data_IF_872972543421
#
_entry.id   IF_872972543421
#
_cell.length_a   1.000
_cell.length_b   1.000
_cell.length_c   1.000
_cell.angle_alpha   90.00
_cell.angle_beta   90.00
_cell.angle_gamma   90.00
#
_symmetry.space_group_name_H-M   'P 1'
#
loop_
_entity.id
_entity.type
_entity.pdbx_description
1 polymer ?
#
# COMPACT_ATOMS: atom_id res chain seq x y z
N UNK A 1 -1.07 -25.53 4.78
CA UNK A 1 -0.04 -25.32 4.63
C UNK A 1 -0.15 -24.37 3.46
N UNK A 2 0.86 -23.16 3.00
CA UNK A 2 0.60 -22.53 1.88
C UNK A 2 0.94 -23.13 0.46
N UNK A 3 -0.08 -23.10 -0.79
CA UNK A 3 0.38 -23.65 -1.73
C UNK A 3 0.82 -22.74 -2.95
N UNK A 4 1.99 -22.50 -3.01
CA UNK A 4 2.44 -21.05 -3.98
C UNK A 4 1.87 -21.71 -5.72
N UNK A 5 1.44 -22.93 -6.41
CA UNK A 5 0.99 -23.37 -7.25
C UNK A 5 -0.14 -22.50 -7.48
N UNK A 6 -1.03 -23.19 -6.39
CA UNK A 6 -2.66 -22.12 -6.10
C UNK A 6 -2.57 -21.07 -6.22
N UNK A 7 -1.47 -20.26 -5.73
CA UNK A 7 -1.60 -18.84 -5.75
C UNK A 7 -1.06 -17.97 -6.89
N UNK A 8 -0.06 -18.48 -7.52
CA UNK A 8 0.33 -18.68 -8.68
C UNK A 8 -0.67 -18.55 -9.76
N UNK A 9 -1.54 -19.31 -9.89
CA UNK A 9 -3.03 -19.53 -10.55
C UNK A 9 -4.03 -18.54 -10.76
N UNK A 10 -3.91 -17.69 -9.85
CA UNK A 10 -4.01 -16.25 -10.19
C UNK A 10 -3.93 -15.20 -10.40
N UNK A 11 -2.89 -15.17 -11.10
CA UNK A 11 -1.64 -14.26 -11.43
C UNK A 11 -1.70 -14.62 -13.40
N UNK A 12 -1.78 -13.37 -14.60
CA UNK A 12 -1.52 -14.02 -15.37
C UNK A 12 -0.14 -14.87 -16.30
N UNK A 13 0.28 -15.40 -17.19
CA UNK A 13 1.48 -16.69 -16.92
C UNK A 13 2.69 -15.87 -17.33
N UNK A 14 2.52 -14.60 -18.09
CA UNK A 14 3.39 -13.87 -18.00
C UNK A 14 3.88 -13.08 -16.64
N UNK A 15 3.57 -13.15 -15.52
CA UNK A 15 3.62 -13.02 -14.26
C UNK A 15 4.22 -14.10 -13.57
N UNK A 16 3.51 -15.17 -13.54
CA UNK A 16 3.15 -16.18 -12.56
C UNK A 16 4.47 -17.03 -12.82
N UNK A 17 5.05 -17.33 -14.38
CA UNK A 17 6.39 -18.16 -14.69
C UNK A 17 7.68 -17.05 -14.64
N UNK A 18 7.64 -15.61 -13.98
CA UNK A 18 8.41 -14.78 -13.69
C UNK A 18 8.48 -15.15 -12.28
N UNK A 19 9.99 -15.94 -12.05
CA UNK A 19 10.43 -16.17 -10.56
C UNK A 19 10.61 -15.08 -9.77
N UNK A 20 10.85 -13.89 -10.02
CA UNK A 20 11.45 -12.70 -9.66
C UNK A 20 9.88 -12.40 -9.12
N UNK A 21 8.62 -12.58 -9.24
CA UNK A 21 7.64 -12.03 -8.75
C UNK A 21 7.27 -13.02 -7.14
N UNK A 22 7.50 -14.30 -7.46
CA UNK A 22 7.06 -15.59 -7.10
C UNK A 22 6.80 -15.17 -5.43
N UNK A 23 7.87 -13.76 -5.13
CA UNK A 23 7.78 -13.43 -3.57
C UNK A 23 6.31 -12.34 -3.01
N UNK A 24 6.58 -11.43 -4.54
CA UNK A 24 4.94 -10.56 -3.78
C UNK A 24 4.04 -11.33 -4.18
N UNK A 25 3.88 -12.66 -4.80
CA UNK A 25 2.43 -12.92 -5.15
C UNK A 25 2.22 -13.38 -3.59
N UNK A 26 3.01 -14.40 -3.26
CA UNK A 26 3.09 -14.88 -1.77
C UNK A 26 2.78 -13.73 -0.92
N UNK A 27 3.72 -12.69 -0.86
CA UNK A 27 3.04 -11.23 0.28
C UNK A 27 1.61 -10.89 -0.05
N UNK A 28 0.98 -10.56 -1.19
CA UNK A 28 -0.12 -10.65 -1.42
C UNK A 28 -0.98 -11.54 -0.98
N UNK A 29 -0.79 -12.23 -1.52
CA UNK A 29 -1.83 -14.06 -0.47
C UNK A 29 -2.16 -13.40 1.04
N UNK A 30 -0.47 -13.09 1.58
CA UNK A 30 -0.71 -13.52 3.40
C UNK A 30 -1.27 -11.61 3.56
N UNK A 31 -1.25 -10.65 2.51
CA UNK A 31 -1.90 -9.43 2.98
C UNK A 31 -3.33 -9.59 2.95
N UNK A 32 -4.06 -10.57 1.90
CA UNK A 32 -5.30 -10.83 1.41
C UNK A 32 -5.73 -11.67 3.22
N UNK A 33 -4.85 -12.80 3.20
CA UNK A 33 -5.49 -13.01 4.37
C UNK A 33 -5.49 -12.37 6.00
N UNK A 34 -4.24 -12.01 5.83
CA UNK A 34 -4.48 -10.67 7.65
C UNK A 34 -5.96 -9.73 7.29
N UNK A 35 -5.83 -8.79 6.02
CA UNK A 35 -6.69 -7.90 5.44
C UNK A 35 -8.70 -8.25 5.92
N UNK A 36 -8.44 -10.11 5.25
CA UNK A 36 -9.69 -10.49 5.96
C UNK A 36 -9.99 -10.99 7.14
N UNK A 37 -8.79 -11.42 8.47
CA UNK A 37 -8.73 -10.84 9.41
C UNK A 37 -9.55 -10.14 10.00
N UNK A 38 -8.49 -8.95 9.86
CA UNK A 38 -8.68 -7.85 10.00
C UNK A 38 -10.45 -7.15 9.79
N UNK A 39 -10.99 -7.14 8.46
CA UNK A 39 -12.51 -6.76 8.05
C UNK A 39 -13.22 -7.25 8.75
N UNK A 40 -12.89 -8.83 9.37
CA UNK A 40 -13.91 -9.73 10.21
C UNK A 40 -13.64 -9.74 11.99
N UNK A 41 -12.91 -8.35 12.48
CA UNK A 41 -12.74 -8.25 13.89
C UNK A 41 -13.47 -6.93 14.22
N UNK A 42 -13.39 -7.05 15.57
CA UNK A 42 -13.66 -5.93 15.89
C UNK A 42 -13.16 -4.25 15.54
N UNK A 43 -11.84 -4.62 15.14
CA UNK A 43 -11.21 -2.98 15.32
C UNK A 43 -11.72 -2.96 13.48
N UNK A 44 -11.96 -3.75 12.52
CA UNK A 44 -12.65 -3.56 11.45
C UNK A 44 -13.20 -1.82 11.12
N UNK A 45 -14.26 -1.71 12.12
CA UNK A 45 -14.75 -0.02 12.44
C UNK A 45 -13.89 1.59 12.47
N UNK A 46 -13.03 1.18 13.15
CA UNK A 46 -11.60 1.84 13.27
C UNK A 46 -10.89 1.91 12.58
N UNK A 47 -10.61 1.22 10.95
CA UNK A 47 -9.44 0.87 10.19
C UNK A 47 -10.09 1.71 8.81
N UNK A 48 -9.51 2.06 7.42
CA UNK A 48 -9.77 2.67 6.71
C UNK A 48 -8.79 2.35 5.92
N UNK A 49 -8.64 1.39 4.92
CA UNK A 49 -7.49 0.42 4.43
C UNK A 49 -7.25 1.43 3.18
N UNK A 50 -5.95 1.90 3.18
CA UNK A 50 -5.20 3.20 2.43
C UNK A 50 -4.21 2.38 1.75
N UNK A 51 -2.87 3.06 1.19
CA UNK A 51 -1.68 3.25 0.69
C UNK A 51 -1.40 2.16 -0.71
N UNK A 52 -0.59 2.09 -0.94
CA UNK A 52 -0.11 1.08 -2.11
C UNK A 52 -1.13 -0.63 -2.37
N UNK A 53 -1.52 -1.05 -1.16
CA UNK A 53 -1.57 -2.18 -1.18
C UNK A 53 -3.27 -1.96 -1.71
N UNK A 54 -4.09 -0.71 -0.95
CA UNK A 54 -5.20 -0.29 -1.55
C UNK A 54 -5.76 -0.25 -3.62
N UNK A 55 -4.39 0.64 -3.40
CA UNK A 55 -4.65 0.51 -4.97
C UNK A 55 -4.48 -0.57 -5.53
N UNK A 56 -3.55 -1.63 -5.52
CA UNK A 56 -3.34 -2.90 -5.82
C UNK A 56 -4.58 -3.67 -5.74
N UNK A 57 -4.89 -3.94 -4.61
CA UNK A 57 -6.31 -5.02 -4.44
C UNK A 57 -7.39 -3.96 -4.88
N UNK A 58 -7.64 -2.77 -4.35
CA UNK A 58 -9.09 -2.14 -4.97
C UNK A 58 -9.30 -1.78 -6.09
N UNK A 59 -8.53 -0.97 -5.92
CA UNK A 59 -7.87 0.16 -7.73
C UNK A 59 -7.79 -0.53 -8.71
N UNK A 60 -6.90 -1.43 -8.84
CA UNK A 60 -6.25 -2.52 -9.75
C UNK A 60 -5.15 -1.53 -10.39
N UNK A 61 -3.91 -1.32 -9.60
CA UNK A 61 -3.25 -0.56 -10.16
C UNK A 61 -2.06 -1.56 -10.58
N UNK A 62 -1.51 -1.76 -11.64
CA UNK A 62 -0.78 -2.74 -12.13
C UNK A 62 1.19 -2.83 -11.79
N UNK A 63 1.06 -2.78 -10.17
CA UNK A 63 2.06 -2.74 -9.74
C UNK A 63 1.75 -3.64 -8.42
N UNK A 64 2.95 -4.86 -7.42
CA UNK A 64 2.96 -5.19 -6.01
C UNK A 64 2.83 -4.03 -5.68
N UNK A 65 2.62 -4.20 -4.16
CA UNK A 65 2.38 -3.48 -2.77
C UNK A 65 3.31 -4.47 -1.68
N UNK A 66 4.00 -3.59 -0.96
CA UNK A 66 4.83 -4.31 0.28
C UNK A 66 4.01 -4.67 1.66
N UNK A 67 2.87 -3.22 1.74
CA UNK A 67 2.86 -3.08 3.14
C UNK A 67 1.41 -3.15 3.23
N UNK A 68 0.61 -3.14 4.47
CA UNK A 68 -0.89 -2.69 4.74
C UNK A 68 -0.92 -1.51 5.19
N UNK A 69 -1.54 -0.43 4.86
CA UNK A 69 -1.60 1.04 5.42
C UNK A 69 -2.91 0.98 5.85
N UNK A 70 -3.15 1.55 7.18
CA UNK A 70 -4.42 1.73 7.47
C UNK A 70 -4.40 3.48 7.82
N UNK A 71 -5.89 4.87 7.66
CA UNK A 71 -6.12 5.55 8.29
C UNK A 71 -6.91 4.96 9.77
N UNK A 72 -6.91 5.69 10.68
CA UNK A 72 -6.88 5.37 12.02
C UNK A 72 -7.79 6.40 12.59
N UNK A 73 -9.17 6.13 13.18
CA UNK A 73 -9.50 6.65 13.88
C UNK A 73 -9.62 6.32 15.32
N UNK A 74 -9.55 7.38 16.72
CA UNK A 74 -9.77 6.86 17.95
C UNK A 74 -8.71 5.94 18.05
N UNK A 75 -7.59 5.33 17.43
CA UNK A 75 -6.77 4.20 17.90
C UNK A 75 -5.70 4.55 18.98
N UNK A 76 -5.78 4.12 20.39
CA UNK A 76 -4.37 4.17 20.86
C UNK A 76 -3.34 3.01 20.53
N UNK A 77 -2.05 3.56 21.14
CA UNK A 77 -0.82 2.70 20.86
C UNK A 77 -0.98 0.97 21.13
N UNK A 78 -1.62 1.00 22.42
CA UNK A 78 -2.37 -0.11 23.03
C UNK A 78 -3.18 -0.93 22.37
N UNK A 79 -4.43 -0.24 21.73
CA UNK A 79 -5.25 -1.03 20.58
C UNK A 79 -4.94 -1.45 19.32
N UNK A 80 -3.82 -0.67 18.74
CA UNK A 80 -3.39 -0.91 17.84
C UNK A 80 -2.05 -2.17 18.39
N UNK A 81 -1.48 -2.30 19.38
CA UNK A 81 -0.16 -3.63 19.43
C UNK A 81 -1.49 -5.03 19.75
N UNK A 82 -2.66 -4.81 20.56
CA UNK A 82 -3.78 -5.61 20.68
C UNK A 82 -4.30 -6.30 19.48
N UNK A 83 -4.26 -5.09 18.43
CA UNK A 83 -5.21 -5.48 17.30
C UNK A 83 -3.94 -6.69 16.39
N UNK A 84 -3.05 -5.68 16.60
CA UNK A 84 -1.54 -6.44 15.85
C UNK A 84 -0.64 -8.16 16.37
N UNK A 85 -1.59 -7.83 17.80
CA UNK A 85 -0.63 -9.43 18.46
C UNK A 85 -2.10 -10.41 17.94
N UNK A 86 -3.63 -10.12 18.00
CA UNK A 86 -4.67 -10.65 17.46
C UNK A 86 -3.95 -11.59 16.35
N UNK A 87 -3.58 -10.46 15.18
CA UNK A 87 -3.59 -11.14 13.31
C UNK A 87 -2.48 -12.42 13.89
N UNK A 88 -1.51 -11.77 15.03
CA UNK A 88 0.03 -12.93 14.78
C UNK A 88 -0.21 -14.00 15.42
N UNK A 89 -1.65 -14.08 16.47
CA UNK A 89 -2.05 -15.37 16.77
C UNK A 89 -3.27 -16.05 15.73
N UNK A 90 -3.64 -15.03 15.31
CA UNK A 90 -4.50 -15.92 13.75
C UNK A 90 -3.28 -16.75 12.92
N UNK A 91 -2.24 -15.76 12.61
CA UNK A 91 -1.55 -16.47 11.70
C UNK A 91 -0.86 -17.50 11.84
N UNK A 92 -0.67 -17.60 13.55
CA UNK A 92 -0.13 -18.96 14.59
C UNK A 92 -1.26 -20.07 14.36
N UNK A 93 -2.29 -19.78 14.50
CA UNK A 93 -3.37 -21.14 14.28
C UNK A 93 -3.46 -21.18 12.54
N UNK A 94 -3.37 -20.74 11.44
CA UNK A 94 -3.04 -21.17 10.25
C UNK A 94 -1.69 -21.88 9.57
N UNK A 95 -1.06 -22.04 10.73
CA UNK A 95 0.29 -22.81 10.65
C UNK A 95 2.06 -21.75 10.39
N UNK A 96 1.30 -20.96 10.38
CA UNK A 96 2.50 -19.92 9.86
C UNK A 96 3.15 -19.67 11.33
N UNK A 97 4.77 -19.73 11.17
CA UNK A 97 5.57 -18.96 12.23
C UNK A 97 5.88 -17.61 11.73
N UNK A 98 5.69 -16.50 12.77
CA UNK A 98 5.54 -15.13 12.67
C UNK A 98 5.86 -14.54 14.07
N UNK A 99 6.89 -13.86 13.78
CA UNK A 99 7.65 -12.90 15.24
C UNK A 99 7.19 -11.60 14.54
N UNK A 100 7.26 -10.91 15.51
CA UNK A 100 7.03 -9.30 15.99
C UNK A 100 8.75 -8.69 16.32
N UNK A 101 8.99 -7.53 15.23
CA UNK A 101 10.05 -7.26 15.11
C UNK A 101 10.04 -5.40 15.68
N UNK A 102 9.60 -5.05 16.20
CA UNK A 102 9.24 -3.61 16.35
C UNK A 102 10.93 -2.55 16.95
N UNK A 103 11.31 -1.96 16.13
CA UNK A 103 11.98 -1.09 16.36
C UNK A 103 11.54 0.49 16.55
N UNK A 104 11.73 0.77 17.83
CA UNK A 104 11.26 1.93 18.38
C UNK A 104 11.82 3.11 17.29
N UNK A 105 10.66 4.09 17.14
CA UNK A 105 11.19 4.96 15.99
C UNK A 105 10.10 6.70 16.27
N UNK A 106 11.05 7.25 17.91
CA UNK A 106 10.01 8.85 18.15
C UNK A 106 10.06 9.59 17.07
N UNK A 107 10.06 9.65 16.14
CA UNK A 107 10.06 10.56 14.71
C UNK A 107 8.82 9.80 14.15
N UNK A 108 8.56 8.89 13.89
CA UNK A 108 7.17 8.28 13.72
C UNK A 108 6.20 8.36 14.03
N UNK A 109 5.20 8.96 13.57
CA UNK A 109 3.95 9.52 14.28
C UNK A 109 2.68 8.37 13.74
N UNK A 110 2.86 7.42 13.05
CA UNK A 110 2.28 5.97 12.45
C UNK A 110 2.50 5.15 13.57
N UNK A 111 1.55 4.80 14.07
CA UNK A 111 1.75 3.04 14.64
C UNK A 111 2.43 1.92 13.67
N UNK A 112 3.33 1.20 14.13
CA UNK A 112 3.91 0.47 12.82
C UNK A 112 4.01 -1.01 13.54
N UNK A 113 3.99 -2.28 13.04
CA UNK A 113 4.28 -3.84 13.38
C UNK A 113 4.85 -4.16 11.85
N UNK A 114 6.10 -4.90 12.26
CA UNK A 114 6.91 -5.62 11.72
C UNK A 114 6.29 -6.98 11.84
N UNK A 115 5.81 -7.95 10.61
CA UNK A 115 5.42 -9.44 11.14
C UNK A 115 6.41 -9.67 10.35
N UNK A 116 7.35 -10.86 10.85
CA UNK A 116 8.82 -11.11 10.12
C UNK A 116 8.05 -12.57 10.16
N UNK A 117 8.37 -13.19 9.09
CA UNK A 117 8.39 -14.67 8.72
C UNK A 117 9.63 -15.29 8.54
N UNK A 118 9.66 -16.18 9.73
CA UNK A 118 11.40 -16.73 9.44
C UNK A 118 11.25 -18.37 8.87
N UNK A 119 12.41 -17.83 7.89
CA UNK A 119 12.47 -19.49 7.01
C UNK A 119 11.46 -19.77 5.90
N UNK A 120 9.92 -18.86 6.09
CA UNK A 120 8.58 -19.15 4.78
C UNK A 120 9.49 -19.08 3.76
N UNK A 121 10.57 -18.16 3.27
CA UNK A 121 10.87 -18.51 1.51
C UNK A 121 11.87 -20.06 1.52
N UNK A 122 12.25 -20.11 2.53
CA UNK A 122 13.50 -21.64 2.30
C UNK A 122 12.33 -22.21 2.04
N UNK A 123 11.24 -22.79 2.97
CA UNK A 123 10.55 -23.71 3.06
C UNK A 123 9.66 -23.99 1.83
N UNK A 124 9.20 -22.63 1.15
CA UNK A 124 8.56 -23.13 -0.21
C UNK A 124 9.09 -23.04 -1.13
N UNK A 125 11.02 -23.10 -1.05
CA UNK A 125 11.51 -23.14 -2.15
C UNK A 125 12.37 -21.63 -3.13
N UNK A 126 11.73 -20.66 -2.70
CA UNK A 126 11.82 -19.29 -3.22
C UNK A 126 13.46 -18.76 -2.79
N UNK A 127 13.88 -18.90 -2.10
CA UNK A 127 15.28 -19.00 -1.64
C UNK A 127 16.08 -20.03 -1.22
N UNK A 128 17.45 -19.94 -1.74
CA UNK A 128 18.48 -21.20 -0.80
C UNK A 128 19.33 -20.43 0.49
N UNK A 129 18.31 -19.16 1.08
CA UNK A 129 19.19 -18.81 1.67
C UNK A 129 17.80 -18.85 3.19
N UNK A 130 18.42 -19.93 4.20
CA UNK A 130 17.43 -19.51 5.17
C UNK A 130 16.63 -18.75 6.09
N UNK A 131 17.91 -17.70 6.65
CA UNK A 131 18.00 -16.04 6.82
C UNK A 131 17.23 -15.55 6.40
N UNK A 132 16.94 -15.67 4.68
CA UNK A 132 16.39 -14.87 4.27
C UNK A 132 15.13 -13.60 4.91
N UNK A 133 15.15 -12.81 5.24
CA UNK A 133 14.36 -11.85 5.45
C UNK A 133 12.96 -11.95 4.64
N UNK A 134 11.94 -11.88 5.27
CA UNK A 134 10.71 -11.98 4.54
C UNK A 134 9.49 -11.09 5.51
N UNK A 135 8.74 -10.25 5.36
CA UNK A 135 8.36 -9.34 6.61
C UNK A 135 6.94 -8.86 5.61
N UNK A 136 6.02 -8.57 6.28
CA UNK A 136 5.05 -7.63 6.32
C UNK A 136 4.78 -6.65 6.96
N UNK A 137 4.47 -5.54 6.59
CA UNK A 137 4.51 -4.38 7.63
C UNK A 137 3.10 -3.68 7.74
N UNK A 138 2.65 -3.83 9.01
CA UNK A 138 1.16 -2.74 9.31
C UNK A 138 1.08 -1.48 9.88
N UNK A 139 0.97 -0.64 9.00
CA UNK A 139 0.97 0.57 9.55
C UNK A 139 -0.19 1.25 9.61
N UNK A 140 -0.60 2.15 11.31
CA UNK A 140 -2.04 2.79 10.97
C UNK A 140 -1.74 4.12 11.44
N UNK A 141 -1.83 5.13 10.93
CA UNK A 141 -1.83 6.46 11.23
C UNK A 141 -3.43 7.54 10.76
N UNK A 142 -3.77 7.93 12.27
CA UNK A 142 -5.05 9.18 11.88
C UNK A 142 -4.70 10.45 11.16
N UNK A 143 -5.02 10.25 10.13
CA UNK A 143 -5.05 11.63 9.21
C UNK A 143 -5.08 13.17 9.34
N UNK A 144 -5.70 12.95 10.55
CA UNK A 144 -6.39 14.09 10.93
C UNK A 144 -7.52 14.57 10.21
N UNK A 145 -8.23 14.19 9.03
CA UNK A 145 -9.14 14.92 8.12
C UNK A 145 -10.44 13.79 8.13
N UNK A 146 -11.59 14.07 8.45
CA UNK A 146 -12.39 13.69 8.48
C UNK A 146 -13.25 13.87 6.79
N UNK A 147 -13.76 12.27 6.23
CA UNK A 147 -14.48 11.80 5.17
C UNK A 147 -14.94 10.84 5.22
N UNK A 148 -16.11 10.43 4.44
CA UNK A 148 -16.95 9.38 4.67
C UNK A 148 -16.36 7.89 4.18
N UNK A 149 -15.95 6.94 4.90
CA UNK A 149 -15.33 5.86 4.31
C UNK A 149 -16.71 5.19 3.13
N UNK A 150 -15.73 4.35 2.47
CA UNK A 150 -17.09 3.84 1.64
C UNK A 150 -16.54 2.36 1.67
N UNK A 151 -17.52 1.61 1.31
CA UNK A 151 -17.05 -0.31 1.77
C UNK A 151 -16.57 -0.69 -0.07
N UNK A 152 -15.72 -1.58 -0.13
CA UNK A 152 -14.83 -2.32 -1.22
C UNK A 152 -15.21 -3.63 -0.74
N UNK A 153 -15.48 -4.56 -2.10
CA UNK A 153 -15.54 -5.92 -1.82
C UNK A 153 -14.11 -6.57 -2.31
N UNK A 154 -13.24 -7.34 -1.77
CA UNK A 154 -12.41 -7.95 -2.28
C UNK A 154 -12.98 -9.17 -2.41
N UNK A 155 -12.67 -9.60 -3.48
CA UNK A 155 -13.18 -10.97 -4.27
C UNK A 155 -11.54 -11.62 -4.92
N UNK A 156 -10.44 -12.32 -4.48
CA UNK A 156 -9.07 -12.72 -4.81
C UNK A 156 -8.92 -13.86 -4.11
N UNK A 157 -8.04 -14.47 -4.92
CA UNK A 157 -7.42 -15.49 -4.40
C UNK A 157 -8.35 -16.26 -3.52
N UNK A 158 -9.79 -16.67 -3.66
CA UNK A 158 -10.69 -17.55 -3.01
C UNK A 158 -10.73 -16.74 -1.37
N UNK A 159 -10.25 -15.38 -1.39
CA UNK A 159 -10.64 -14.10 -0.19
C UNK A 159 -12.15 -13.65 -0.54
N UNK A 160 -12.97 -13.62 0.17
CA UNK A 160 -14.24 -12.76 -0.17
C UNK A 160 -14.72 -11.74 1.02
N UNK A 161 -14.69 -10.97 1.27
CA UNK A 161 -15.13 -9.82 2.63
C UNK A 161 -15.15 -8.56 2.16
N UNK A 162 -15.67 -7.75 2.97
CA UNK A 162 -15.89 -6.23 2.68
C UNK A 162 -15.04 -5.60 3.45
N UNK A 163 -14.11 -3.77 3.14
CA UNK A 163 -13.25 -3.23 4.18
C UNK A 163 -13.97 -2.07 3.65
N UNK A 164 -13.50 -1.08 4.97
CA UNK A 164 -13.86 0.57 4.56
C UNK A 164 -12.32 0.76 3.92
N UNK A 165 -12.89 1.73 3.19
CA UNK A 165 -11.87 2.33 2.05
C UNK A 165 -12.07 3.68 1.91
N UNK A 166 -11.32 4.87 1.80
CA UNK A 166 -11.22 6.41 1.83
C UNK A 166 -12.37 6.18 0.04
N UNK A 167 -12.59 7.49 -0.64
CA UNK A 167 -13.39 7.69 -1.66
C UNK A 167 -11.84 8.24 -2.56
N UNK A 168 -12.21 8.11 -4.01
CA UNK A 168 -11.12 7.61 -4.66
C UNK A 168 -9.92 9.17 -4.83
N UNK A 169 -10.70 10.20 -4.52
CA UNK A 169 -9.83 11.63 -4.79
C UNK A 169 -9.22 11.87 -3.42
N UNK A 170 -10.14 10.98 -2.38
CA UNK A 170 -9.19 11.70 -0.50
C UNK A 170 -7.82 10.64 -1.52
N UNK A 171 -8.20 9.52 -1.75
CA UNK A 171 -6.75 8.43 -2.01
C UNK A 171 -5.60 9.21 -2.95
N UNK A 172 -6.53 9.83 -4.19
CA UNK A 172 -5.88 10.87 -4.57
C UNK A 172 -4.40 11.89 -3.80
N UNK A 173 -5.91 12.81 -3.18
CA UNK A 173 -5.11 13.75 -2.60
C UNK A 173 -3.67 13.42 -1.46
N UNK A 174 -3.91 11.70 -0.64
CA UNK A 174 -3.40 11.29 0.27
C UNK A 174 -1.72 11.48 -0.26
N UNK A 175 -1.90 10.75 -2.11
CA UNK A 175 -0.50 10.72 -2.72
C UNK A 175 -0.03 11.78 -3.42
N UNK A 176 -0.26 12.70 -3.40
CA UNK A 176 -0.02 14.48 -4.02
C UNK A 176 0.71 14.83 -2.40
N UNK A 177 -0.16 14.29 -1.33
CA UNK A 177 0.21 14.79 0.15
C UNK A 177 1.61 13.75 -0.05
N UNK A 178 2.03 12.66 -0.35
CA UNK A 178 3.29 11.84 0.04
C UNK A 178 4.04 12.47 -0.93
N UNK A 179 4.16 12.72 -2.38
CA UNK A 179 4.77 13.08 -3.30
C UNK A 179 5.42 14.87 -2.69
N UNK A 180 4.38 15.63 -2.30
CA UNK A 180 4.72 16.77 -1.27
C UNK A 180 6.07 16.35 -0.15
N UNK A 181 5.63 15.39 0.17
CA UNK A 181 6.59 15.11 1.89
C UNK A 181 7.64 14.32 2.02
N UNK A 182 7.79 13.15 0.95
CA UNK A 182 8.80 12.08 0.68
C UNK A 182 9.31 12.13 -0.42
N UNK A 183 9.11 12.36 -1.37
CA UNK A 183 9.11 12.23 -3.32
C UNK A 183 9.33 10.96 -4.06
N UNK A 184 9.01 9.67 -3.34
CA UNK A 184 9.57 8.37 -3.90
C UNK A 184 8.52 8.33 -5.14
N UNK A 185 9.68 7.58 -6.01
CA UNK A 185 9.31 7.27 -7.45
C UNK A 185 7.60 6.58 -7.69
N UNK A 186 7.12 5.96 -6.57
CA UNK A 186 5.88 5.58 -6.93
C UNK A 186 4.54 6.12 -6.41
N UNK A 187 4.99 7.08 -5.69
CA UNK A 187 4.19 7.98 -5.16
C UNK A 187 3.71 8.37 -6.70
N UNK A 188 4.86 9.67 -7.41
CA UNK A 188 4.28 9.83 -8.80
C UNK A 188 3.40 8.90 -9.83
N UNK A 189 3.82 7.05 -9.96
CA UNK A 189 3.24 6.31 -10.17
C UNK A 189 1.79 6.46 -9.95
N UNK A 190 1.52 6.41 -8.89
CA UNK A 190 0.56 6.19 -7.96
C UNK A 190 -0.93 7.06 -8.75
N UNK A 191 0.06 8.67 -8.79
CA UNK A 191 -0.60 9.45 -8.63
C UNK A 191 -1.01 9.53 -10.10
N UNK A 192 -0.49 9.70 -10.99
CA UNK A 192 -0.83 9.46 -12.19
C UNK A 192 -1.81 7.78 -12.98
N UNK A 193 -1.99 7.20 -12.07
CA UNK A 193 -3.00 6.06 -12.11
C UNK A 193 -4.43 6.48 -11.54
N UNK A 194 -4.40 7.29 -10.56
CA UNK A 194 -5.21 7.88 -10.15
C UNK A 194 -5.74 9.21 -11.01
N UNK A 195 -5.15 9.75 -11.17
CA UNK A 195 -5.47 11.09 -12.09
C UNK A 195 -6.41 10.55 -13.63
N UNK A 196 -6.31 9.66 -13.92
CA UNK A 196 -7.14 8.46 -14.29
C UNK A 196 -8.09 8.65 -14.24
N UNK A 197 -8.42 8.53 -13.09
CA UNK A 197 -9.77 8.19 -12.22
C UNK A 197 -10.63 9.27 -11.77
N UNK A 198 -9.81 10.16 -11.37
CA UNK A 198 -10.37 10.96 -10.56
C UNK A 198 -9.50 12.45 -10.55
N UNK A 199 -9.80 13.72 -9.95
CA UNK A 199 -8.90 14.58 -9.44
C UNK A 199 -9.10 14.35 -7.33
N UNK A 200 -7.53 15.46 -7.16
CA UNK A 200 -8.11 15.22 -5.24
C UNK A 200 -8.78 15.42 -5.14
N UNK A 201 -9.46 15.23 -3.89
CA UNK A 201 -10.00 16.07 -2.91
C UNK A 201 -9.15 16.91 -2.53
N UNK A 202 -10.17 18.23 -2.34
CA UNK A 202 -9.31 19.51 -2.25
C UNK A 202 -9.31 20.32 -0.40
N UNK A 203 -10.57 19.53 0.22
CA UNK A 203 -10.38 19.75 1.39
C UNK A 203 -9.37 18.81 1.80
N UNK A 204 -9.26 17.55 1.62
CA UNK A 204 -8.45 16.86 2.30
C UNK A 204 -6.96 17.64 2.09
N UNK A 205 -6.91 18.34 0.76
CA UNK A 205 -5.43 18.45 0.58
C UNK A 205 -5.36 19.84 1.50
N UNK A 206 -5.97 20.66 1.34
CA UNK A 206 -5.92 21.60 2.45
C UNK A 206 -5.39 21.85 3.63
N UNK A 207 -6.58 20.41 4.77
CA UNK A 207 -6.46 20.00 6.11
C UNK A 207 -4.64 19.36 5.91
N UNK A 208 -4.43 18.99 4.87
CA UNK A 208 -2.83 18.08 5.44
C UNK A 208 -1.61 18.57 5.13
N UNK A 209 -2.03 20.12 3.75
CA UNK A 209 -0.88 20.38 3.40
C UNK A 209 -0.74 22.19 3.24
N UNK A 210 -2.16 22.43 3.68
CA UNK A 210 -2.57 24.07 3.24
C UNK A 210 -2.83 24.66 2.15
N UNK A 211 -2.53 23.59 0.88
CA UNK A 211 -2.40 23.81 -0.22
C UNK A 211 -4.52 24.41 -0.22
N UNK A 212 -4.85 25.32 -0.77
CA UNK A 212 -6.24 25.68 -1.34
C UNK A 212 -6.93 25.39 -2.28
N UNK A 213 -5.86 25.53 -3.77
CA UNK A 213 -6.65 25.88 -5.03
C UNK A 213 -5.74 24.73 -5.74
N UNK A 214 -5.90 23.96 -6.37
CA UNK A 214 -5.54 23.33 -7.65
C UNK A 214 -4.30 24.43 -8.24
N UNK A 215 -4.08 25.50 -8.35
CA UNK A 215 -3.04 26.44 -8.99
C UNK A 215 -2.21 26.53 -7.83
N UNK A 216 -2.49 26.13 -6.36
CA UNK A 216 -1.38 26.68 -5.17
C UNK A 216 -0.84 24.34 -5.23
N UNK A 217 -1.74 23.74 -5.22
CA UNK A 217 -0.68 22.29 -5.51
C UNK A 217 0.33 22.36 -7.17
N UNK A 218 -0.19 22.79 -8.49
CA UNK A 218 0.27 22.66 -9.41
C UNK A 218 1.37 23.43 -9.69
N UNK A 219 1.62 24.85 -8.62
CA UNK A 219 3.27 25.33 -8.22
C UNK A 219 3.82 24.77 -7.17
N UNK A 220 3.32 24.11 -6.32
CA UNK A 220 4.24 23.31 -5.15
C UNK A 220 4.68 22.07 -5.89
N UNK A 221 3.98 21.65 -6.84
CA UNK A 221 4.76 20.34 -7.70
C UNK A 221 5.37 20.88 -8.15
N UNK A 222 5.38 21.71 -9.08
CA UNK A 222 6.28 22.34 -10.33
C UNK A 222 7.84 22.65 -9.44
N UNK A 223 7.44 23.16 -8.16
CA UNK A 223 8.83 23.46 -7.50
C UNK A 223 8.85 22.02 -6.83
N UNK A 224 8.74 20.90 -6.82
CA UNK A 224 9.23 19.67 -6.24
C UNK A 224 9.66 18.94 -7.08
N UNK A 225 9.30 19.31 -8.80
CA UNK A 225 9.73 18.58 -10.05
C UNK A 225 10.94 19.55 -10.13
N UNK A 226 11.36 20.74 -10.10
CA UNK A 226 12.72 20.89 -10.17
C UNK A 226 13.55 20.53 -9.18
N UNK A 227 13.61 19.49 -8.21
CA UNK A 227 14.34 18.86 -7.44
C UNK A 227 14.77 17.72 -7.34
N UNK A 228 13.40 16.93 -8.16
CA UNK A 228 13.75 15.67 -8.39
C UNK A 228 14.44 15.16 -9.54
N UNK A 229 14.64 13.96 -9.61
CA UNK A 229 15.39 13.19 -10.52
C UNK A 229 14.55 12.21 -11.36
N UNK A 230 13.21 12.37 -12.41
CA UNK A 230 12.01 11.57 -12.43
C UNK A 230 12.90 10.57 -13.30
N UNK A 231 14.42 10.39 -13.88
CA UNK A 231 14.64 9.00 -14.37
C UNK A 231 15.31 8.26 -13.26
N UNK A 232 16.06 8.78 -11.88
CA UNK A 232 16.22 7.78 -10.99
C UNK A 232 15.17 7.77 -10.53
N UNK A 233 14.47 8.21 -10.14
CA UNK A 233 13.29 7.71 -8.96
C UNK A 233 12.17 6.65 -10.09
N UNK A 234 12.21 6.33 -10.77
CA UNK A 234 11.52 5.20 -11.71
C UNK A 234 12.19 3.72 -11.41
N UNK A 235 13.34 4.36 -10.73
CA UNK A 235 14.33 2.66 -10.94
C UNK A 235 13.52 2.53 -9.00
N UNK A 236 13.36 3.19 -8.60
CA UNK A 236 12.81 3.05 -7.00
C UNK A 236 12.26 1.61 -6.81
N UNK A 237 11.17 1.96 -7.50
CA UNK A 237 9.80 0.85 -7.89
C UNK A 237 9.63 0.24 -9.43
N UNK A 238 10.51 -0.02 -9.90
CA UNK A 238 10.40 -0.63 -11.72
C UNK A 238 10.37 -2.08 -11.11
N UNK A 239 10.71 -2.94 -10.39
CA UNK A 239 10.96 -4.10 -9.87
C UNK A 239 9.72 -4.09 -9.25
N UNK A 240 8.92 -3.99 -8.35
CA UNK A 240 7.40 -4.03 -8.22
C UNK A 240 6.27 -3.69 -9.40
N UNK A 241 6.66 -3.33 -10.72
CA UNK A 241 5.46 -3.61 -11.44
C UNK A 241 5.64 -4.73 -12.80
N UNK A 242 4.38 -4.72 -13.28
CA UNK A 242 4.11 -6.32 -13.71
C UNK A 242 4.76 -5.72 -15.38
N UNK A 243 4.91 -5.05 -15.73
CA UNK A 243 5.85 -4.43 -16.29
C UNK A 243 6.76 -3.33 -16.56
N UNK A 244 8.08 -3.70 -15.98
CA UNK A 244 8.64 -2.82 -15.83
C UNK A 244 9.23 -1.53 -16.72
N UNK A 245 8.62 -1.30 -18.18
CA UNK A 245 8.34 -0.40 -18.94
C UNK A 245 7.74 0.68 -18.47
N UNK A 246 6.46 0.28 -17.82
CA UNK A 246 5.42 1.23 -17.32
C UNK A 246 6.23 2.05 -16.54
N UNK A 247 7.50 1.75 -15.44
CA UNK A 247 7.89 2.80 -15.21
C UNK A 247 8.05 4.24 -15.43
N UNK A 248 8.17 4.51 -16.89
CA UNK A 248 8.52 5.47 -17.67
C UNK A 248 7.28 6.18 -17.42
N UNK A 249 6.65 5.79 -17.25
CA UNK A 249 4.63 7.29 -17.00
C UNK A 249 5.27 7.80 -15.95
N UNK A 250 5.63 7.66 -15.32
CA UNK A 250 5.62 9.31 -14.62
C UNK A 250 6.68 10.43 -15.10
N UNK A 251 7.53 10.35 -16.29
CA UNK A 251 8.03 10.81 -17.09
C UNK A 251 6.88 12.08 -17.27
N UNK A 252 5.96 11.45 -17.65
CA UNK A 252 4.79 12.01 -18.23
C UNK A 252 3.90 12.99 -16.77
N UNK A 253 4.73 12.84 -15.81
CA UNK A 253 3.90 13.83 -14.72
C UNK A 253 3.17 15.35 -15.12
N UNK A 254 4.37 16.00 -15.44
CA UNK A 254 4.17 17.44 -15.99
C UNK A 254 2.81 17.42 -16.81
N UNK A 255 2.76 16.83 -17.77
CA UNK A 255 1.97 16.40 -18.37
C UNK A 255 0.31 16.04 -18.17
N UNK A 256 0.23 15.79 -16.67
CA UNK A 256 -0.68 14.72 -16.05
C UNK A 256 -1.31 16.15 -15.14
N UNK A 257 -0.03 17.08 -14.79
CA UNK A 257 -0.78 17.99 -14.04
C UNK A 257 -1.44 19.02 -14.63
N UNK A 258 -1.16 19.47 -15.93
CA UNK A 258 -1.44 19.89 -16.93
C UNK A 258 -2.89 19.94 -17.28
N UNK A 259 -3.37 18.32 -17.43
CA UNK A 259 -4.60 18.52 -17.49
C UNK A 259 -5.40 18.42 -16.33
N UNK A 260 -5.18 18.74 -14.71
CA UNK A 260 -5.70 18.83 -13.57
C UNK A 260 -6.66 19.72 -13.72
N UNK A 261 -6.83 20.97 -14.60
CA UNK A 261 -7.71 22.38 -14.63
C UNK A 261 -8.69 22.08 -15.48
N UNK A 262 -8.93 20.86 -15.92
CA UNK A 262 -9.99 21.00 -16.84
C UNK A 262 -10.99 19.80 -16.30
#
# INVERSE_FOLDING_TARGET
MIDLAFIRGFFPQAISNDSRFHRYMLKEYLQLLILDHLANSPYAVRLTFIGGTNLRLIQGIDRFSEDLDFDCKDMSGEAFHAMTDDVVKFLHQNGLDVETRDTPNPKLTAFRRNLYFPQLLFDLGLTGHREERFLIKIEAQDQGVSYAPEVATVNKMGFFFQVQVPPVDVLCAMKFSAILSRQKGRDFYDTIFLLSKTGPNMEFLKSRTGLSTLDDLRNALTDCLKKVDLNKKKQDFAHLLFNEANADRILQFETALSELSR
#
